data_IF_180555095185
#
_entry.id   IF_180555095185
#
_cell.length_a   1.000
_cell.length_b   1.000
_cell.length_c   1.000
_cell.angle_alpha   90.00
_cell.angle_beta   90.00
_cell.angle_gamma   90.00
#
_symmetry.space_group_name_H-M   'P 1'
#
loop_
_entity.id
_entity.type
_entity.pdbx_description
1 polymer ?
#
# COMPACT_ATOMS: atom_id res chain seq x y z
N UNK A 1 -10.69 7.76 25.51
CA UNK A 1 -9.66 7.41 25.53
C UNK A 1 -9.16 7.42 23.84
N UNK A 2 -9.11 8.33 23.32
CA UNK A 2 -8.88 8.13 21.77
C UNK A 2 -7.53 8.92 21.16
N UNK A 3 -6.75 7.56 21.42
CA UNK A 3 -5.52 7.90 20.54
C UNK A 3 -5.47 7.93 18.94
N UNK A 4 -5.76 9.41 18.81
CA UNK A 4 -5.45 10.01 17.48
C UNK A 4 -4.43 10.43 17.07
N UNK A 5 -3.43 9.55 17.43
CA UNK A 5 -1.92 9.95 16.67
C UNK A 5 -2.44 9.16 15.32
N UNK A 6 -2.14 10.76 14.31
CA UNK A 6 -2.05 10.61 12.81
C UNK A 6 -0.83 9.41 12.31
N UNK A 7 -1.92 8.45 11.75
CA UNK A 7 -1.64 7.11 10.98
C UNK A 7 -0.30 8.01 9.92
N UNK A 8 0.89 7.17 9.75
CA UNK A 8 1.84 7.93 9.20
C UNK A 8 1.78 7.25 7.65
N UNK A 9 1.19 8.55 6.79
CA UNK A 9 0.94 7.97 5.35
C UNK A 9 2.44 7.82 4.70
N UNK A 10 2.26 6.74 3.82
CA UNK A 10 3.59 6.78 3.09
C UNK A 10 3.32 6.56 1.63
N UNK A 11 3.86 7.60 1.04
CA UNK A 11 4.04 7.54 -0.55
C UNK A 11 5.00 6.33 -1.35
N UNK A 12 4.56 6.11 -2.31
CA UNK A 12 5.74 4.87 -3.31
C UNK A 12 5.52 5.57 -4.16
N UNK A 13 6.42 5.21 -5.70
CA UNK A 13 6.58 5.69 -6.96
C UNK A 13 6.10 4.44 -7.73
N UNK A 14 5.84 3.33 -7.37
CA UNK A 14 5.49 2.33 -7.92
C UNK A 14 4.87 1.44 -7.20
N UNK A 15 4.11 0.22 -8.02
CA UNK A 15 3.32 -0.87 -6.92
C UNK A 15 4.31 -1.89 -6.08
N UNK A 16 5.64 -2.15 -6.94
CA UNK A 16 6.44 -3.65 -5.91
C UNK A 16 6.92 -2.55 -4.70
N UNK A 17 7.23 -1.41 -4.66
CA UNK A 17 7.50 -0.47 -3.64
C UNK A 17 6.74 -0.64 -2.63
N UNK A 18 5.18 -0.22 -3.13
CA UNK A 18 3.90 -0.36 -2.72
C UNK A 18 3.65 -1.52 -1.25
N UNK A 19 3.77 -2.62 -2.38
CA UNK A 19 3.58 -3.52 -1.97
C UNK A 19 4.37 -4.16 -0.74
N UNK A 20 5.52 -3.44 -1.07
CA UNK A 20 7.00 -3.81 -0.06
C UNK A 20 6.76 -3.29 1.33
N UNK A 21 6.29 -2.08 1.07
CA UNK A 21 5.78 -1.37 2.13
C UNK A 21 4.84 -1.40 2.97
N UNK A 22 3.56 -2.17 2.08
CA UNK A 22 2.41 -2.54 2.90
C UNK A 22 2.85 -3.50 3.62
N UNK A 23 3.76 -4.34 2.97
CA UNK A 23 4.02 -5.83 4.32
C UNK A 23 4.70 -5.09 5.27
N UNK A 24 5.52 -4.14 5.28
CA UNK A 24 6.02 -3.83 6.77
C UNK A 24 4.82 -3.06 7.95
N UNK A 25 4.35 -2.40 6.93
CA UNK A 25 3.50 -1.14 7.83
C UNK A 25 2.06 -1.69 8.18
N UNK A 26 1.29 -2.50 7.35
CA UNK A 26 -0.50 -3.28 7.29
C UNK A 26 -0.81 -2.28 7.26
N UNK A 27 -0.93 -1.29 6.10
CA UNK A 27 -1.93 -0.20 6.46
C UNK A 27 -3.10 -0.95 6.34
N UNK A 28 -4.38 -0.19 6.68
CA UNK A 28 -5.77 -0.74 6.82
C UNK A 28 -6.32 -0.40 5.53
N UNK A 29 -5.86 0.68 4.85
CA UNK A 29 -6.41 1.81 3.13
C UNK A 29 -4.80 1.91 2.37
N UNK A 30 -4.97 1.53 1.46
CA UNK A 30 -4.14 1.94 0.11
C UNK A 30 -4.91 2.73 -0.76
N UNK A 31 -4.27 3.60 -1.36
CA UNK A 31 -5.17 3.84 -2.49
C UNK A 31 -3.54 3.79 -3.81
N UNK A 32 -4.21 3.20 -4.73
CA UNK A 32 -2.93 3.19 -5.68
C UNK A 32 -3.94 3.95 -6.92
N UNK A 33 -2.36 4.14 -7.99
CA UNK A 33 -2.78 4.83 -9.20
C UNK A 33 -2.71 3.54 -10.09
N UNK A 34 -3.64 3.53 -10.81
CA UNK A 34 -3.99 2.74 -12.24
C UNK A 34 -2.74 2.89 -13.00
N UNK A 35 -1.90 3.82 -13.53
CA UNK A 35 -1.33 3.93 -14.36
C UNK A 35 0.14 4.48 -13.84
N UNK A 36 0.79 3.73 -12.94
CA UNK A 36 1.70 3.79 -11.98
C UNK A 36 3.07 2.53 -13.12
N UNK A 37 4.19 3.12 -12.98
CA UNK A 37 4.99 2.53 -13.88
C UNK A 37 5.52 1.57 -13.33
N UNK A 38 6.14 0.23 -13.74
CA UNK A 38 6.74 -0.94 -13.93
C UNK A 38 5.10 -1.80 -13.70
N UNK A 39 4.47 -1.67 -12.21
CA UNK A 39 4.13 -2.34 -11.71
C UNK A 39 2.45 -1.70 -11.76
N UNK A 40 1.60 -1.63 -12.41
CA UNK A 40 0.29 -0.91 -12.53
C UNK A 40 -0.36 -1.34 -11.17
N UNK A 41 -1.61 0.05 -10.84
CA UNK A 41 -2.67 -0.09 -9.42
C UNK A 41 -3.22 -1.25 -9.49
N UNK A 42 -3.41 -2.20 -10.48
CA UNK A 42 -4.63 -3.41 -10.14
C UNK A 42 -3.70 -4.28 -10.24
N UNK A 43 -2.52 -4.54 -10.40
CA UNK A 43 -1.17 -5.73 -10.24
C UNK A 43 -1.14 -5.76 -8.69
N UNK A 44 -1.00 -4.94 -8.51
CA UNK A 44 -0.26 -4.11 -7.32
C UNK A 44 -1.44 -4.55 -6.10
N UNK A 45 -2.75 -4.30 -6.55
CA UNK A 45 -4.34 -4.86 -5.54
C UNK A 45 -4.21 -6.16 -5.21
N UNK A 46 -3.89 -6.97 -6.44
CA UNK A 46 -4.00 -8.43 -7.23
C UNK A 46 -2.92 -8.70 -5.67
N UNK A 47 -1.62 -8.87 -5.62
CA UNK A 47 -0.70 -9.14 -4.92
C UNK A 47 -1.34 -8.56 -3.79
N UNK A 48 -1.67 -7.47 -3.48
CA UNK A 48 -1.92 -7.30 -1.74
C UNK A 48 -2.60 -7.99 -1.16
N UNK A 49 -3.65 -8.79 -1.80
CA UNK A 49 -4.69 -9.73 -1.18
C UNK A 49 -3.69 -11.04 -0.69
N UNK A 50 -2.43 -11.13 -1.10
CA UNK A 50 -2.05 -12.40 -0.90
C UNK A 50 -0.85 -11.73 0.67
N UNK A 51 -0.69 -10.69 1.55
CA UNK A 51 -0.24 -10.05 2.26
C UNK A 51 -1.07 -10.47 3.40
N UNK A 52 -0.82 -10.78 4.09
CA UNK A 52 -1.44 -11.76 5.59
C UNK A 52 -1.65 -10.03 6.29
N UNK A 53 -2.99 -9.97 6.82
CA UNK A 53 -2.86 -9.16 7.93
C UNK A 53 -2.92 -8.73 8.84
#
# INVERSE_FOLDING_TARGET
MDADLPRPCRATSDGRDAIGKAKQIKPDIAILDIRMPLLNGLEAAAQSLQVPA
#
